data_IF_126383163601
#
_entry.id   IF_126383163601
#
_cell.length_a   1.000
_cell.length_b   1.000
_cell.length_c   1.000
_cell.angle_alpha   90.00
_cell.angle_beta   90.00
_cell.angle_gamma   90.00
#
_symmetry.space_group_name_H-M   'P 1'
#
loop_
_entity.id
_entity.type
_entity.pdbx_description
1 polymer ?
#
# COMPACT_ATOMS: atom_id res chain seq x y z
N UNK A 1 10.41 -8.81 -9.89
CA UNK A 1 9.08 -8.62 -10.24
C UNK A 1 9.53 -7.23 -10.84
N UNK A 2 8.70 -7.11 -12.26
CA UNK A 2 8.84 -5.66 -13.04
C UNK A 2 7.54 -5.33 -12.79
N UNK A 3 8.05 -3.79 -12.38
CA UNK A 3 7.02 -2.52 -12.79
C UNK A 3 7.19 -1.37 -14.46
N UNK A 4 5.94 -2.79 -15.20
CA UNK A 4 6.27 -2.53 -16.52
C UNK A 4 4.92 -0.83 -16.55
N UNK A 5 5.13 0.01 -17.13
CA UNK A 5 3.88 1.25 -17.55
C UNK A 5 2.57 0.28 -17.74
N UNK A 6 2.73 -0.64 -18.79
CA UNK A 6 1.41 -1.44 -19.68
C UNK A 6 0.63 -2.24 -18.11
N UNK A 7 0.93 -2.02 -17.08
CA UNK A 7 0.32 -2.51 -16.19
C UNK A 7 -0.16 -1.65 -14.76
N UNK A 8 0.27 -0.49 -15.40
CA UNK A 8 -0.42 0.39 -14.47
C UNK A 8 -1.62 0.68 -14.41
N UNK A 9 -2.19 0.84 -13.38
CA UNK A 9 -4.03 0.98 -13.38
C UNK A 9 -4.19 2.35 -13.52
N UNK A 10 -3.44 3.33 -13.24
CA UNK A 10 -4.01 4.78 -13.88
C UNK A 10 -3.08 5.49 -14.74
N UNK A 11 -3.59 6.34 -15.45
CA UNK A 11 -3.09 6.99 -16.26
C UNK A 11 -1.82 7.87 -15.57
N UNK A 12 -1.19 8.72 -16.22
CA UNK A 12 0.51 8.96 -15.63
C UNK A 12 0.12 10.04 -14.55
N UNK A 13 -0.63 11.36 -14.91
CA UNK A 13 -1.34 11.76 -14.05
C UNK A 13 -2.50 12.12 -13.54
N UNK A 14 -2.87 11.22 -12.64
CA UNK A 14 -4.41 11.27 -12.56
C UNK A 14 -4.44 12.74 -11.58
N UNK A 15 -6.29 12.53 -11.32
CA UNK A 15 -6.81 13.57 -10.45
C UNK A 15 -6.43 12.69 -8.61
N UNK A 16 -6.61 11.32 -9.05
CA UNK A 16 -6.97 10.97 -7.50
C UNK A 16 -6.79 9.06 -8.08
N UNK A 17 -6.10 8.55 -7.51
CA UNK A 17 -6.01 6.99 -7.22
C UNK A 17 -7.17 6.06 -6.00
N UNK A 18 -7.56 5.07 -6.46
CA UNK A 18 -8.55 4.54 -5.53
C UNK A 18 -7.87 3.20 -5.75
N UNK A 19 -7.25 2.78 -4.41
CA UNK A 19 -6.60 1.18 -4.60
C UNK A 19 -8.25 0.82 -3.81
N UNK A 20 -8.69 -0.68 -4.41
CA UNK A 20 -9.54 -1.03 -4.12
C UNK A 20 -10.24 -2.70 -4.78
N UNK A 21 -10.53 -3.58 -3.97
CA UNK A 21 -10.57 -4.72 -4.28
C UNK A 21 -12.30 -4.66 -4.75
N UNK A 22 -12.18 -5.74 -5.71
CA UNK A 22 -13.63 -6.24 -6.61
C UNK A 22 -14.77 -6.43 -5.48
N UNK A 23 -15.71 -5.75 -5.24
CA UNK A 23 -16.73 -6.36 -4.70
C UNK A 23 -16.64 -6.20 -3.33
N UNK A 24 -15.21 -5.13 -2.32
CA UNK A 24 -14.61 -4.72 -1.20
C UNK A 24 -15.59 -3.29 -1.39
N UNK A 25 -15.76 -2.66 -0.04
CA UNK A 25 -16.54 -1.29 0.35
C UNK A 25 -14.62 -0.82 0.77
N UNK A 26 -13.92 -1.56 1.66
CA UNK A 26 -12.85 -0.84 1.78
C UNK A 26 -11.88 -0.08 0.69
N UNK A 27 -11.13 1.05 0.77
CA UNK A 27 -10.68 1.58 -0.63
C UNK A 27 -9.53 2.81 0.17
N UNK A 28 -8.77 2.29 -0.23
CA UNK A 28 -7.54 3.85 -0.16
C UNK A 28 -8.02 4.84 -1.23
N UNK A 29 -7.64 6.04 -0.73
CA UNK A 29 -8.04 7.44 -2.20
C UNK A 29 -6.97 8.28 -2.11
N UNK A 30 -5.93 8.50 -2.65
CA UNK A 30 -4.86 9.32 -2.96
C UNK A 30 -5.45 10.48 -3.71
N UNK A 31 -4.96 11.71 -3.44
CA UNK A 31 -5.24 12.65 -4.35
C UNK A 31 -4.29 13.20 -5.06
N UNK A 32 -4.20 13.71 -6.16
CA UNK A 32 -3.35 14.31 -7.05
C UNK A 32 -3.31 16.09 -7.17
N UNK A 33 -3.30 16.85 -6.01
CA UNK A 33 -3.59 18.42 -6.32
C UNK A 33 -3.52 18.94 -7.79
N UNK A 34 -4.16 19.54 -8.72
CA UNK A 34 -3.90 19.80 -10.04
C UNK A 34 -3.06 18.96 -10.73
N UNK A 35 -2.99 17.32 -10.63
CA UNK A 35 -2.86 16.91 -11.33
C UNK A 35 -0.72 16.54 -11.70
N UNK A 36 -0.58 17.47 -10.83
CA UNK A 36 1.23 17.82 -10.36
C UNK A 36 1.79 17.07 -10.82
N UNK A 37 1.56 15.73 -9.67
CA UNK A 37 2.38 14.16 -9.97
C UNK A 37 2.62 13.27 -10.87
N UNK A 38 3.46 12.88 -11.00
CA UNK A 38 3.31 11.60 -12.25
C UNK A 38 3.66 10.17 -10.91
N UNK A 39 2.49 9.90 -11.52
CA UNK A 39 1.72 8.50 -10.38
C UNK A 39 2.15 6.75 -11.50
N UNK A 40 2.20 6.06 -10.57
CA UNK A 40 2.26 4.80 -11.28
C UNK A 40 1.18 4.08 -9.92
N UNK A 41 0.63 2.92 -10.67
CA UNK A 41 -0.85 2.38 -9.42
C UNK A 41 -0.53 0.70 -9.79
N UNK A 42 -0.57 -0.27 -9.48
CA UNK A 42 -0.36 -1.41 -9.37
C UNK A 42 -0.77 -2.42 -8.55
N UNK A 43 -1.68 -3.48 -9.21
CA UNK A 43 -2.36 -4.38 -8.04
C UNK A 43 -1.41 -5.26 -7.64
N UNK A 44 -1.02 -5.73 -6.57
CA UNK A 44 0.41 -6.97 -6.77
C UNK A 44 -0.26 -8.26 -6.47
N UNK A 45 -1.05 -8.33 -4.73
CA UNK A 45 -1.38 -9.46 -4.68
C UNK A 45 -2.52 -10.30 -5.84
N UNK A 46 -2.55 -11.52 -6.14
CA UNK A 46 -2.80 -11.72 -6.85
C UNK A 46 -2.45 -11.56 -8.68
N UNK A 47 -1.84 -10.67 -8.92
CA UNK A 47 -1.62 -10.13 -10.09
C UNK A 47 -0.20 -9.88 -10.61
N UNK A 48 0.50 -9.26 -9.83
CA UNK A 48 1.76 -8.98 -10.20
C UNK A 48 3.12 -9.83 -9.31
N UNK A 49 2.16 -10.24 -8.48
CA UNK A 49 2.94 -11.24 -7.42
C UNK A 49 1.67 -12.34 -7.41
N UNK A 50 2.32 -13.92 -7.96
CA UNK A 50 1.17 -15.13 -7.40
C UNK A 50 1.72 -15.75 -6.74
N UNK A 51 0.82 -16.72 -6.06
CA UNK A 51 1.21 -17.83 -5.64
C UNK A 51 2.14 -17.33 -4.25
N UNK A 52 2.51 -16.08 -3.62
CA UNK A 52 3.10 -15.61 -2.68
C UNK A 52 2.71 -14.58 -2.11
N UNK A 53 3.07 -14.88 -0.32
CA UNK A 53 2.38 -13.53 0.07
C UNK A 53 2.45 -11.90 -0.15
N UNK A 54 1.89 -11.06 -0.26
CA UNK A 54 2.26 -10.22 -0.60
C UNK A 54 0.57 -9.06 -0.05
N UNK A 55 1.10 -7.37 0.09
CA UNK A 55 -0.11 -6.36 -0.08
C UNK A 55 -0.61 -6.07 -1.03
N UNK A 56 -1.88 -5.89 -1.11
CA UNK A 56 -2.46 -5.70 -1.85
C UNK A 56 -2.48 -4.34 -3.63
N UNK A 57 -2.02 -3.27 -3.31
CA UNK A 57 -1.56 -2.67 -3.85
C UNK A 57 -0.26 -1.88 -3.57
N UNK A 58 0.51 -1.48 -5.05
CA UNK A 58 1.72 -0.02 -4.54
C UNK A 58 1.15 0.79 -5.40
N UNK A 59 1.34 2.18 -4.95
CA UNK A 59 1.18 3.42 -5.55
C UNK A 59 2.63 3.90 -5.60
N UNK A 60 2.70 4.60 -6.43
CA UNK A 60 3.47 5.26 -6.79
C UNK A 60 4.14 6.38 -7.14
N UNK A 61 4.85 7.46 -6.50
CA UNK A 61 4.76 9.02 -7.03
C UNK A 61 6.12 9.22 -7.30
N UNK A 62 6.91 9.28 -8.71
CA UNK A 62 8.07 9.31 -9.39
C UNK A 62 8.45 10.35 -9.49
N UNK A 63 7.49 11.87 -8.88
CA UNK A 63 8.05 13.04 -9.19
C UNK A 63 8.55 13.10 -7.55
N UNK A 64 7.92 12.72 -6.57
CA UNK A 64 9.10 12.69 -5.52
C UNK A 64 9.10 11.53 -4.78
N UNK A 65 9.50 10.23 -5.36
CA UNK A 65 10.39 9.06 -5.16
C UNK A 65 10.01 8.15 -3.64
N UNK A 66 8.64 8.63 -4.03
CA UNK A 66 7.51 7.81 -2.63
C UNK A 66 7.05 6.51 -3.59
N UNK A 67 7.06 5.82 -2.54
CA UNK A 67 6.41 4.34 -2.75
C UNK A 67 5.08 4.02 -1.78
N UNK A 68 3.93 3.96 -2.22
CA UNK A 68 2.90 3.59 -1.14
C UNK A 68 2.77 1.97 -0.84
N UNK A 69 2.91 0.88 -0.05
CA UNK A 69 2.29 -0.03 -0.09
C UNK A 69 0.89 -0.16 0.56
N UNK A 70 -0.07 -0.55 0.04
CA UNK A 70 -0.98 -0.81 0.90
C UNK A 70 -1.85 -2.07 0.82
N UNK A 71 -3.04 -2.46 2.06
CA UNK A 71 -3.49 -3.34 2.17
C UNK A 71 -4.40 -2.88 3.02
N UNK A 72 -5.65 -3.99 2.52
CA UNK A 72 -7.03 -3.47 2.69
C UNK A 72 -7.54 -4.78 3.40
N UNK A 73 -7.19 -4.60 4.58
CA UNK A 73 -7.65 -5.91 5.36
C UNK A 73 -8.68 -5.35 6.46
N UNK A 74 -9.62 -6.27 6.30
CA UNK A 74 -10.89 -6.31 7.78
C UNK A 74 -10.92 -6.38 9.01
N UNK A 75 -10.12 -7.39 9.55
CA UNK A 75 -9.70 -7.28 10.89
C UNK A 75 -8.13 -7.60 11.23
N UNK A 76 -7.59 -8.50 10.96
CA UNK A 76 -6.16 -8.89 11.17
C UNK A 76 -5.17 -7.78 10.78
N UNK A 77 -4.74 -6.88 11.92
CA UNK A 77 -3.84 -6.04 11.32
C UNK A 77 -2.41 -6.73 11.51
N UNK A 78 -1.70 -7.73 12.64
CA UNK A 78 -0.96 -8.21 13.00
C UNK A 78 -0.69 -9.09 11.16
N UNK A 79 -1.69 -9.70 10.79
CA UNK A 79 -1.01 -10.43 9.66
C UNK A 79 -0.98 -9.42 8.21
N UNK A 80 -1.73 -8.02 8.15
CA UNK A 80 -1.67 -7.11 7.00
C UNK A 80 -0.52 -6.39 7.39
N UNK A 81 0.14 -5.99 8.68
CA UNK A 81 1.78 -5.80 8.80
C UNK A 81 2.56 -6.73 7.92
N UNK A 82 2.91 -7.72 8.20
CA UNK A 82 3.20 -9.26 7.80
C UNK A 82 2.71 -9.10 6.14
N UNK A 83 2.30 -8.67 5.23
CA UNK A 83 1.85 -8.48 3.68
C UNK A 83 2.66 -7.50 3.12
N UNK A 84 2.62 -6.51 4.14
CA UNK A 84 3.07 -5.04 3.93
C UNK A 84 5.00 -5.35 3.74
N UNK A 85 5.31 -5.90 4.90
CA UNK A 85 6.68 -6.20 5.12
C UNK A 85 6.92 -7.43 3.61
N UNK A 86 5.93 -8.16 3.38
CA UNK A 86 6.50 -9.37 2.26
C UNK A 86 6.37 -8.15 0.88
N UNK A 87 5.60 -7.41 1.15
CA UNK A 87 5.80 -6.52 -0.17
C UNK A 87 6.38 -5.60 -0.56
N UNK A 88 7.05 -5.00 0.39
CA UNK A 88 8.70 -3.82 0.12
C UNK A 88 9.19 -5.13 -0.30
N UNK A 89 9.86 -6.20 0.18
CA UNK A 89 10.78 -7.20 0.07
C UNK A 89 10.54 -7.50 -1.70
N UNK A 90 9.44 -7.63 -1.98
CA UNK A 90 9.16 -7.59 -3.81
C UNK A 90 9.43 -6.40 -4.25
N UNK A 91 9.30 -5.41 -3.85
CA UNK A 91 9.81 -3.97 -4.53
C UNK A 91 10.89 -3.59 -4.49
N UNK A 92 11.28 -3.50 -3.10
CA UNK A 92 12.89 -3.23 -3.22
C UNK A 92 13.53 -2.64 -4.30
N UNK A 93 13.84 -4.00 -4.77
CA UNK A 93 15.28 -3.76 -6.02
C UNK A 93 14.32 -3.04 -7.16
N UNK A 94 13.43 -3.14 -7.87
CA UNK A 94 12.62 -2.32 -8.52
C UNK A 94 12.54 -0.83 -8.07
N UNK A 95 12.82 -0.45 -7.10
CA UNK A 95 12.77 1.24 -6.71
C UNK A 95 13.70 1.44 -5.72
N UNK A 96 15.27 1.33 -5.87
CA UNK A 96 15.93 1.79 -5.64
C UNK A 96 16.30 3.53 -5.53
N UNK A 97 16.28 3.88 -4.55
CA UNK A 97 16.40 5.55 -4.05
C UNK A 97 14.79 5.97 -3.37
N UNK A 98 13.54 4.64 -3.78
CA UNK A 98 12.31 5.45 -3.45
C UNK A 98 12.31 5.20 -1.76
N UNK A 99 11.26 6.55 -0.89
CA UNK A 99 11.04 5.77 0.31
C UNK A 99 9.68 5.23 0.17
N UNK A 100 9.96 4.10 1.52
CA UNK A 100 8.49 3.21 1.40
C UNK A 100 7.45 4.05 2.44
N UNK A 101 6.34 4.11 2.21
CA UNK A 101 5.52 4.36 3.45
C UNK A 101 4.31 3.39 3.32
N UNK A 102 3.59 2.59 4.23
CA UNK A 102 2.80 1.70 4.77
C UNK A 102 1.55 2.10 4.82
N UNK A 103 0.52 1.62 4.63
CA UNK A 103 -1.10 2.30 4.46
C UNK A 103 -2.34 0.38 4.63
N UNK A 104 -2.62 0.50 5.93
CA UNK A 104 -3.30 -0.39 6.26
C UNK A 104 -4.73 0.56 6.34
N UNK A 105 -5.88 -0.34 5.23
CA UNK A 105 -7.33 0.86 5.79
C UNK A 105 -7.77 -0.77 6.29
N UNK A 106 -8.34 -0.74 7.50
CA UNK A 106 -9.48 -1.56 7.86
C UNK A 106 -10.96 -0.96 8.06
N UNK A 107 -11.70 -2.02 8.24
CA UNK A 107 -13.56 -1.95 8.74
C UNK A 107 -13.37 -1.35 10.01
N UNK A 108 -12.59 -1.89 11.03
CA UNK A 108 -12.51 -1.92 12.89
C UNK A 108 -11.15 -2.24 12.97
N UNK A 109 -10.11 -1.22 13.60
CA UNK A 109 -8.99 -1.97 14.20
C UNK A 109 -9.58 -1.94 15.68
N UNK A 110 -9.33 -3.42 16.41
CA UNK A 110 -9.17 -3.59 17.67
C UNK A 110 -8.09 -3.25 18.64
N UNK A 111 -8.59 -2.49 19.71
CA UNK A 111 -7.69 -1.99 21.00
C UNK A 111 -6.45 -3.03 20.49
N UNK A 112 -6.45 -4.20 21.22
CA UNK A 112 -5.28 -5.32 21.11
C UNK A 112 -4.79 -5.61 19.54
N UNK A 113 -5.17 -5.44 18.51
CA UNK A 113 -4.48 -5.55 17.73
C UNK A 113 -3.35 -4.53 17.31
N UNK A 114 -4.14 -3.00 17.71
CA UNK A 114 -2.80 -1.68 17.44
C UNK A 114 -1.75 -2.23 18.70
N UNK A 115 -2.24 -2.87 19.82
CA UNK A 115 -1.47 -2.93 20.93
C UNK A 115 -0.17 -4.17 20.75
N UNK A 116 -0.90 -5.24 19.81
CA UNK A 116 -0.31 -6.44 19.37
C UNK A 116 1.60 -5.84 19.43
N UNK A 117 2.07 -6.57 19.82
CA UNK A 117 4.13 -6.42 19.73
C UNK A 117 4.58 -6.13 18.52
N UNK A 118 4.18 -6.91 17.22
CA UNK A 118 4.61 -6.82 16.08
C UNK A 118 4.05 -5.53 15.34
N UNK A 119 3.19 -5.37 15.40
CA UNK A 119 2.27 -4.00 15.25
C UNK A 119 3.19 -2.86 15.62
N UNK A 120 3.26 -2.77 17.37
CA UNK A 120 4.22 -1.55 17.71
C UNK A 120 5.10 -1.77 16.90
N UNK A 121 6.31 -2.93 16.68
CA UNK A 121 7.52 -2.78 16.34
C UNK A 121 7.61 -2.13 14.63
N UNK A 122 6.83 -2.51 13.83
CA UNK A 122 6.72 -1.55 12.97
C UNK A 122 6.28 -0.16 12.83
N UNK A 123 5.44 0.02 13.95
CA UNK A 123 4.97 1.52 13.65
C UNK A 123 6.20 1.95 14.34
N UNK A 124 6.84 1.66 15.39
CA UNK A 124 8.16 2.48 15.62
C UNK A 124 9.13 2.74 14.82
N UNK A 125 9.54 1.28 14.13
CA UNK A 125 10.32 1.34 12.97
C UNK A 125 10.07 2.48 12.50
N UNK A 126 9.37 2.69 11.40
CA UNK A 126 8.49 3.31 10.31
C UNK A 126 7.81 5.22 10.79
N UNK A 127 7.28 5.06 11.80
CA UNK A 127 6.78 6.23 12.75
C UNK A 127 5.81 6.55 11.41
N UNK A 128 5.80 8.08 11.22
CA UNK A 128 4.53 8.16 10.22
C UNK A 128 4.67 8.35 8.82
N UNK A 129 5.65 7.28 8.34
CA UNK A 129 5.28 6.62 7.16
C UNK A 129 4.35 5.57 7.10
N UNK A 130 3.97 4.80 8.54
CA UNK A 130 2.82 3.56 8.48
C UNK A 130 1.64 4.30 8.79
N UNK A 131 0.33 4.31 8.80
CA UNK A 131 -0.67 4.70 9.20
C UNK A 131 -1.60 3.26 8.65
N UNK A 132 -2.49 3.33 9.57
CA UNK A 132 -3.44 2.15 9.77
C UNK A 132 -4.94 3.18 9.51
N UNK A 133 -5.94 3.11 8.86
CA UNK A 133 -7.29 3.69 8.48
C UNK A 133 -8.23 2.78 8.77
N UNK A 134 -9.17 3.52 9.68
CA UNK A 134 -10.75 2.81 9.32
C UNK A 134 -11.56 3.39 8.16
N UNK A 135 -12.51 2.75 7.63
CA UNK A 135 -12.82 3.13 7.00
C UNK A 135 -14.63 1.85 7.02
N UNK A 136 -15.58 3.53 7.03
CA UNK A 136 -17.26 2.96 7.24
C UNK A 136 -18.11 2.53 6.42
#
# INVERSE_FOLDING_TARGET
>A
MQLIPEKSLCEKNPASVVSKDKGESRKHCAINPNRKFDLRHYQLDGVLIQQETCCDFLLINDSTKKAYLIELKGKDIKKAVKQLQAGEKHCKSALGGYTFFYRIICSKAKTHQIADSAVRKFKDKYGMRFKIKETY
#
